data_IF_439944361311
#
_entry.id   IF_439944361311
#
_cell.length_a   1.000
_cell.length_b   1.000
_cell.length_c   1.000
_cell.angle_alpha   90.00
_cell.angle_beta   90.00
_cell.angle_gamma   90.00
#
_symmetry.space_group_name_H-M   'P 1'
#
loop_
_entity.id
_entity.type
_entity.pdbx_description
1 polymer ?
#
# COMPACT_ATOMS: atom_id res chain seq x y z
N UNK A 1 -10.68 -9.94 -13.63
CA UNK A 1 -10.13 -9.16 -12.15
C UNK A 1 -9.12 -8.36 -13.36
N UNK A 2 -9.32 -7.29 -13.33
CA UNK A 2 -8.03 -6.47 -13.93
C UNK A 2 -7.03 -6.27 -13.24
N UNK A 3 -5.48 -7.37 -13.42
CA UNK A 3 -4.70 -7.51 -13.25
C UNK A 3 -3.68 -5.95 -12.09
N UNK A 4 -4.40 -6.64 -10.77
CA UNK A 4 -4.14 -5.78 -9.82
C UNK A 4 -2.30 -4.92 -9.62
N UNK A 5 -2.59 -3.86 -9.46
CA UNK A 5 -1.35 -2.78 -9.39
C UNK A 5 -0.37 -3.64 -8.66
N UNK A 6 0.50 -4.18 -8.71
CA UNK A 6 1.51 -4.41 -7.34
C UNK A 6 1.50 -3.60 -5.86
N UNK A 7 1.76 -3.97 -4.85
CA UNK A 7 1.25 -3.64 -3.54
C UNK A 7 2.63 -2.33 -3.40
N UNK A 8 3.56 -2.89 -4.03
CA UNK A 8 4.95 -2.30 -3.62
C UNK A 8 4.98 -1.56 -4.92
N UNK A 9 6.16 -0.72 -5.58
CA UNK A 9 6.93 -0.25 -6.51
C UNK A 9 8.30 -0.34 -6.08
N UNK A 10 9.08 -1.50 -6.61
CA UNK A 10 10.12 -2.18 -6.01
C UNK A 10 11.08 -1.21 -6.38
N UNK A 11 11.04 -0.75 -7.70
CA UNK A 11 12.24 0.19 -8.47
C UNK A 11 12.34 1.59 -7.39
N UNK A 12 11.47 2.15 -6.52
CA UNK A 12 11.42 3.24 -5.81
C UNK A 12 11.67 2.59 -4.68
N UNK A 13 11.47 1.36 -3.73
CA UNK A 13 11.58 0.99 -2.39
C UNK A 13 13.33 0.76 -2.58
N UNK A 14 13.75 0.25 -3.85
CA UNK A 14 15.36 -0.29 -3.99
C UNK A 14 16.20 1.17 -4.11
N UNK A 15 15.64 2.20 -4.32
CA UNK A 15 16.04 3.54 -4.76
C UNK A 15 16.20 4.24 -3.51
N UNK A 16 14.97 4.11 -2.40
CA UNK A 16 15.20 4.81 -1.32
C UNK A 16 16.02 3.77 -0.66
N UNK A 17 16.37 2.57 -0.55
CA UNK A 17 16.80 1.81 0.25
C UNK A 17 18.66 2.02 0.16
N UNK A 18 18.83 2.35 -0.88
CA UNK A 18 19.85 2.70 -1.81
C UNK A 18 20.54 4.43 -1.39
N UNK A 19 19.42 4.76 -1.10
CA UNK A 19 20.05 6.37 -0.48
C UNK A 19 19.35 6.54 0.60
N UNK A 20 19.14 5.70 1.83
CA UNK A 20 18.96 6.17 2.97
C UNK A 20 19.24 5.51 3.82
N UNK A 21 19.65 4.25 3.26
CA UNK A 21 19.69 2.69 3.91
C UNK A 21 18.44 1.94 4.88
N UNK A 22 18.56 1.09 5.09
CA UNK A 22 17.55 0.27 5.30
C UNK A 22 17.04 0.61 6.70
N UNK A 23 17.63 0.98 7.24
CA UNK A 23 17.10 1.11 8.46
C UNK A 23 16.04 2.55 8.77
N UNK A 24 16.48 3.76 7.92
CA UNK A 24 15.88 5.00 7.87
C UNK A 24 14.57 4.81 7.17
N UNK A 25 14.72 3.77 5.90
CA UNK A 25 13.57 3.39 5.24
C UNK A 25 12.52 2.53 5.95
N UNK A 26 12.76 2.10 7.19
CA UNK A 26 12.29 1.49 7.94
C UNK A 26 11.61 1.83 9.10
N UNK A 27 12.00 3.31 9.24
CA UNK A 27 11.46 3.94 10.44
C UNK A 27 10.79 4.44 9.55
N UNK A 28 10.83 5.66 8.20
CA UNK A 28 9.88 6.00 7.51
C UNK A 28 8.18 5.23 7.09
N UNK A 29 8.91 3.81 7.07
CA UNK A 29 7.32 2.99 6.82
C UNK A 29 6.98 3.15 8.23
N UNK A 30 7.13 2.77 9.64
CA UNK A 30 7.11 2.77 10.04
C UNK A 30 6.17 4.63 10.53
N UNK A 31 6.68 5.14 10.95
CA UNK A 31 6.09 6.73 10.81
C UNK A 31 4.96 6.48 9.90
N UNK A 32 4.70 6.16 8.38
CA UNK A 32 4.11 6.15 7.77
C UNK A 32 2.57 5.59 8.65
N UNK A 33 3.06 3.70 8.47
CA UNK A 33 1.91 3.07 9.46
C UNK A 33 0.85 3.58 10.43
N UNK A 34 2.03 4.20 11.44
CA UNK A 34 1.62 4.82 12.74
C UNK A 34 0.66 6.06 12.18
N UNK A 35 0.73 6.68 11.10
CA UNK A 35 -0.49 8.09 10.54
C UNK A 35 -1.12 7.64 9.92
N UNK A 36 -1.35 6.40 9.22
CA UNK A 36 -2.45 6.19 8.31
C UNK A 36 -3.92 6.14 8.90
N UNK A 37 -4.09 5.27 10.26
CA UNK A 37 -5.57 5.36 10.46
C UNK A 37 -5.79 6.40 11.18
N UNK A 38 -5.11 7.57 11.65
CA UNK A 38 -5.45 8.79 11.47
C UNK A 38 -5.60 9.56 10.61
N UNK A 39 -4.98 9.44 9.09
CA UNK A 39 -5.28 10.02 8.07
C UNK A 39 -6.25 9.20 7.69
N UNK A 40 -6.71 7.93 7.40
CA UNK A 40 -8.32 7.68 6.97
C UNK A 40 -8.99 8.05 7.95
N UNK A 41 -9.08 8.09 9.22
CA UNK A 41 -10.30 8.69 9.66
C UNK A 41 -11.10 10.20 9.63
N UNK A 42 -9.62 10.96 9.39
CA UNK A 42 -10.07 12.32 8.46
C UNK A 42 -10.97 12.11 7.50
N UNK A 43 -10.33 11.31 6.38
CA UNK A 43 -10.95 11.20 5.51
C UNK A 43 -12.67 10.71 5.44
N UNK A 44 -12.73 9.76 6.32
CA UNK A 44 -14.02 9.22 6.73
C UNK A 44 -14.62 10.72 7.56
N UNK A 45 -14.34 11.43 8.32
CA UNK A 45 -15.07 12.39 8.74
C UNK A 45 -15.51 13.42 8.32
N UNK A 46 -14.25 14.03 6.57
CA UNK A 46 -14.59 15.17 6.00
C UNK A 46 -15.68 14.61 4.98
N UNK A 47 -15.80 12.91 4.36
CA UNK A 47 -16.75 12.39 3.78
C UNK A 47 -18.18 12.66 3.92
N UNK A 48 -17.94 12.50 5.35
CA UNK A 48 -19.42 12.28 6.25
C UNK A 48 -19.61 13.87 6.06
N UNK A 49 -19.10 14.88 6.52
CA UNK A 49 -19.27 16.22 6.73
C UNK A 49 -19.45 16.65 5.05
N UNK A 50 -18.91 16.04 4.22
CA UNK A 50 -19.10 16.86 3.03
C UNK A 50 -18.26 18.44 2.37
N UNK A 51 -17.23 18.00 3.07
CA UNK A 51 -16.05 18.80 3.10
C UNK A 51 -15.63 18.69 1.67
N UNK A 52 -15.84 19.33 0.43
CA UNK A 52 -14.84 18.73 -0.44
C UNK A 52 -13.68 19.01 -0.47
N UNK A 53 -13.22 20.32 0.13
CA UNK A 53 -11.72 20.72 0.10
C UNK A 53 -10.40 19.96 1.05
N UNK A 54 -11.19 19.31 2.52
CA UNK A 54 -10.74 18.74 3.47
C UNK A 54 -10.59 17.00 2.35
N UNK A 55 -11.91 16.35 1.95
CA UNK A 55 -11.43 15.45 1.37
C UNK A 55 -10.23 15.27 -0.02
N UNK A 56 -10.39 16.75 -0.41
CA UNK A 56 -9.05 16.91 -1.74
C UNK A 56 -8.29 16.94 -1.33
N UNK A 57 -7.79 17.51 -0.03
CA UNK A 57 -6.58 17.63 0.75
C UNK A 57 -5.94 16.36 1.15
N UNK A 58 -6.74 15.88 2.25
CA UNK A 58 -6.51 14.35 2.72
C UNK A 58 -5.98 13.20 1.54
N UNK A 59 -6.78 13.21 0.16
CA UNK A 59 -6.63 12.12 -0.91
C UNK A 59 -5.48 12.26 -1.43
N UNK A 60 -4.96 13.90 -1.66
CA UNK A 60 -3.48 14.18 -2.14
C UNK A 60 -2.49 13.64 -0.99
N UNK A 61 -3.16 14.18 0.36
CA UNK A 61 -1.49 14.21 0.89
C UNK A 61 -1.19 11.96 0.91
N UNK A 62 -2.34 11.39 1.21
CA UNK A 62 -2.50 9.86 1.41
C UNK A 62 -1.66 9.35 -0.54
N UNK A 63 -2.53 10.22 -1.01
CA UNK A 63 -1.79 9.85 -2.47
C UNK A 63 -0.11 10.25 -2.64
N UNK A 64 0.40 11.75 -2.38
CA UNK A 64 2.05 12.12 -2.45
C UNK A 64 2.81 10.84 -1.75
N UNK A 65 2.24 11.07 -0.05
CA UNK A 65 3.08 9.99 1.05
C UNK A 65 3.07 8.56 0.37
N UNK A 66 2.25 8.11 -0.06
CA UNK A 66 2.54 6.48 -0.31
C UNK A 66 3.44 6.44 -1.49
N UNK A 67 3.28 7.44 -2.40
CA UNK A 67 4.24 7.46 -3.60
C UNK A 67 5.42 7.53 -3.35
N UNK A 68 5.76 8.48 -2.43
CA UNK A 68 7.08 8.46 -1.94
C UNK A 68 7.92 7.31 -1.15
N UNK A 69 7.01 6.84 -0.83
CA UNK A 69 7.61 5.44 -0.18
C UNK A 69 7.59 4.26 -1.15
N UNK A 70 6.90 4.58 -2.12
CA UNK A 70 6.64 3.46 -3.12
C UNK A 70 5.72 2.47 -2.62
N UNK A 71 4.22 3.00 -2.21
CA UNK A 71 3.16 2.04 -1.53
C UNK A 71 2.37 2.15 -2.78
N UNK A 72 2.40 1.74 -3.80
CA UNK A 72 1.98 1.87 -5.22
C UNK A 72 0.28 1.45 -5.11
N UNK A 73 -0.21 0.76 -4.13
CA UNK A 73 -1.96 0.43 -4.60
C UNK A 73 -2.37 1.46 -3.79
N UNK A 74 -1.53 1.87 -2.47
CA UNK A 74 -2.45 3.12 -1.72
C UNK A 74 -2.32 4.29 -2.71
N UNK A 75 -1.39 4.66 -3.08
CA UNK A 75 -1.22 5.83 -4.13
C UNK A 75 -2.37 5.65 -5.24
N UNK A 76 -2.19 4.11 -5.88
CA UNK A 76 -3.47 4.61 -6.79
C UNK A 76 -4.50 4.16 -6.63
N UNK A 77 -5.32 4.01 -5.33
CA UNK A 77 -6.62 4.18 -4.83
C UNK A 77 -7.15 5.30 -4.43
N UNK A 78 -5.54 6.12 -3.63
CA UNK A 78 -5.93 7.35 -3.30
C UNK A 78 -6.15 8.49 -4.50
N UNK A 79 -5.40 7.99 -5.90
CA UNK A 79 -5.57 8.54 -7.10
C UNK A 79 -6.92 8.78 -7.43
N UNK A 80 -6.85 7.69 -7.43
CA UNK A 80 -8.50 6.92 -8.15
C UNK A 80 -9.73 7.76 -7.87
N UNK A 81 -9.82 7.75 -6.22
CA UNK A 81 -10.64 8.22 -5.42
C UNK A 81 -10.84 9.91 -5.20
N UNK A 82 -9.52 10.39 -5.57
CA UNK A 82 -9.60 12.13 -6.11
C UNK A 82 -10.40 12.39 -7.33
N UNK A 83 -10.13 11.66 -8.32
CA UNK A 83 -10.41 11.48 -9.45
C UNK A 83 -12.14 11.24 -9.35
N UNK A 84 -12.20 10.58 -9.24
CA UNK A 84 -13.92 10.46 -9.05
C UNK A 84 -14.65 11.67 -7.77
N UNK A 85 -13.89 12.13 -6.93
CA UNK A 85 -14.21 13.48 -6.17
C UNK A 85 -14.03 14.62 -7.18
N UNK A 86 -13.63 14.94 -7.99
CA UNK A 86 -13.17 15.59 -8.96
C UNK A 86 -13.90 15.79 -10.00
N UNK A 87 -14.69 14.69 -10.32
CA UNK A 87 -15.82 14.40 -11.18
C UNK A 87 -17.37 14.50 -10.63
N UNK A 88 -17.19 14.54 -9.25
CA UNK A 88 -18.28 14.66 -8.44
C UNK A 88 -19.30 13.24 -8.49
N UNK A 89 -18.59 11.74 -8.43
CA UNK A 89 -18.42 11.05 -7.58
C UNK A 89 -18.45 10.87 -6.02
N UNK A 90 -19.16 10.07 -5.44
CA UNK A 90 -19.20 9.35 -4.03
C UNK A 90 -17.29 9.32 -3.69
N UNK A 91 -16.73 9.42 -2.81
CA UNK A 91 -15.96 9.15 -2.40
C UNK A 91 -16.06 7.58 -1.66
N UNK A 92 -15.44 6.31 -2.69
CA UNK A 92 -15.32 5.32 -1.66
C UNK A 92 -14.06 5.17 -0.61
N UNK A 93 -14.09 5.50 0.41
CA UNK A 93 -13.25 5.08 1.68
C UNK A 93 -12.64 3.76 1.79
N UNK A 94 -13.43 3.11 1.65
CA UNK A 94 -13.33 1.27 1.80
C UNK A 94 -12.18 0.88 0.58
N UNK A 95 -12.35 1.48 -0.30
CA UNK A 95 -11.00 1.35 -1.32
C UNK A 95 -9.75 1.34 -0.90
N UNK A 96 -9.72 2.57 -0.15
CA UNK A 96 -8.48 3.17 0.63
C UNK A 96 -7.92 2.04 1.32
N UNK A 97 -9.16 1.97 1.99
CA UNK A 97 -8.91 1.13 3.57
C UNK A 97 -8.17 -0.29 3.05
N UNK A 98 -9.12 -0.75 1.52
CA UNK A 98 -8.60 -2.29 1.25
C UNK A 98 -6.83 -1.85 0.80
N UNK A 99 -6.56 -0.61 0.36
CA UNK A 99 -5.02 -1.27 -0.38
C UNK A 99 -4.00 -0.57 0.54
N UNK A 100 -4.61 -0.34 2.44
CA UNK A 100 -3.60 -0.10 3.10
C UNK A 100 -3.48 -1.25 4.13
N UNK A 101 -4.41 -2.34 4.26
CA UNK A 101 -4.82 -3.40 4.78
C UNK A 101 -3.99 -4.78 3.62
N UNK A 102 -4.10 -4.39 2.56
CA UNK A 102 -3.26 -5.55 1.68
C UNK A 102 -1.86 -5.22 1.14
N UNK A 103 -1.31 -3.95 1.71
CA UNK A 103 0.12 -3.49 1.67
C UNK A 103 0.78 -3.98 3.04
N UNK A 104 0.17 -3.95 3.76
CA UNK A 104 0.40 -4.22 5.37
C UNK A 104 0.86 -5.18 5.52
N UNK A 105 -0.25 -6.35 4.71
CA UNK A 105 -0.04 -7.90 4.73
C UNK A 105 0.46 -8.62 4.24
N UNK A 106 1.09 -7.40 3.21
CA UNK A 106 1.88 -8.03 2.21
C UNK A 106 3.25 -7.94 2.66
N UNK A 107 3.71 -6.53 3.28
CA UNK A 107 4.76 -5.99 4.23
C UNK A 107 5.36 -7.11 5.11
N UNK A 108 4.26 -7.44 5.99
CA UNK A 108 4.11 -8.46 7.26
C UNK A 108 4.58 -9.84 6.52
N UNK A 109 5.07 -10.02 4.76
CA UNK A 109 4.39 -11.69 4.65
C UNK A 109 3.23 -12.26 4.96
N UNK A 110 2.22 -12.13 5.80
CA UNK A 110 1.26 -12.41 5.88
C UNK A 110 0.34 -12.87 4.56
N UNK A 111 0.79 -13.80 3.60
CA UNK A 111 0.26 -13.75 2.55
C UNK A 111 1.24 -14.62 1.23
N UNK A 112 2.05 -15.42 1.57
CA UNK A 112 2.46 -16.64 0.78
C UNK A 112 3.08 -17.41 1.32
N UNK A 113 2.74 -18.69 2.29
CA UNK A 113 3.55 -19.78 2.87
C UNK A 113 2.66 -21.23 2.26
N UNK A 114 2.34 -20.69 1.20
CA UNK A 114 1.85 -22.13 0.07
C UNK A 114 2.60 -22.08 -1.34
N UNK A 115 4.21 -22.15 -1.54
CA UNK A 115 4.55 -22.98 -2.31
C UNK A 115 6.28 -23.41 -2.32
N UNK A 116 6.21 -22.86 -1.15
CA UNK A 116 7.84 -23.77 -0.54
C UNK A 116 7.87 -25.83 -0.17
N UNK A 117 6.91 -26.03 -0.77
CA UNK A 117 6.80 -27.70 -0.35
C UNK A 117 6.49 -28.98 -1.27
N UNK A 118 7.34 -28.36 -2.38
CA UNK A 118 6.62 -29.26 -3.53
C UNK A 118 8.34 -29.85 -4.53
N UNK A 119 9.56 -29.37 -4.18
CA UNK A 119 10.89 -29.67 -4.77
C UNK A 119 11.62 -30.49 -3.64
N UNK A 120 11.60 -31.48 -2.67
CA UNK A 120 12.76 -31.43 -2.00
C UNK A 120 12.38 -33.26 -1.37
N UNK A 121 12.33 -34.21 -2.26
CA UNK A 121 12.15 -35.95 -2.39
C UNK A 121 12.45 -36.07 -3.44
N UNK A 122 13.47 -36.48 -3.98
CA UNK A 122 14.53 -37.73 -4.40
C UNK A 122 15.48 -37.83 -5.04
N UNK A 123 16.40 -37.60 -3.85
CA UNK A 123 18.45 -37.56 -3.93
C UNK A 123 18.52 -38.52 -3.01
N UNK A 124 19.04 -39.88 -3.49
CA UNK A 124 19.55 -40.68 -2.37
C UNK A 124 18.07 -42.03 -2.87
N UNK A 125 18.90 -43.60 -3.27
CA UNK A 125 20.26 -43.67 -3.31
C UNK A 125 20.63 -45.03 -3.97
N UNK A 126 21.99 -45.09 -4.28
CA UNK A 126 22.45 -46.35 -5.40
C UNK A 126 22.72 -47.20 -4.97
N UNK A 127 22.63 -48.27 -5.56
CA UNK A 127 23.18 -49.45 -5.41
C UNK A 127 23.55 -50.66 -6.53
N UNK A 128 24.35 -50.68 -6.89
CA UNK A 128 25.32 -52.42 -7.31
C UNK A 128 24.56 -52.81 -8.89
#
# INVERSE_FOLDING_TARGET
MPAGAPFFDLARRNLLQDQLGAAVLDELDQVYWDGAPRLLQRLQDAVASGDRWACEGLLHTIAGSSLDLGLAAVAKAAREERRHHAAGLAIDVAAIEAALLGTLSARLGVGNSASDGAASTAAGAPAQ
#
